data_IF_282450439277
#
_entry.id   IF_282450439277
#
_cell.length_a   1.000
_cell.length_b   1.000
_cell.length_c   1.000
_cell.angle_alpha   90.00
_cell.angle_beta   90.00
_cell.angle_gamma   90.00
#
_symmetry.space_group_name_H-M   'P 1'
#
loop_
_entity.id
_entity.type
_entity.pdbx_description
1 polymer ?
#
# COMPACT_ATOMS: atom_id res chain seq x y z
N UNK A 1 54.80 10.67 -8.11
CA UNK A 1 53.54 9.48 -8.33
C UNK A 1 52.36 9.75 -7.63
N UNK A 2 51.07 10.42 -7.56
CA UNK A 2 50.42 10.42 -6.85
C UNK A 2 49.26 9.82 -6.67
N UNK A 3 49.06 8.76 -5.95
CA UNK A 3 48.25 7.44 -5.87
C UNK A 3 46.98 8.23 -6.19
N UNK A 4 46.03 8.50 -7.13
CA UNK A 4 44.59 8.68 -7.05
C UNK A 4 43.67 7.45 -6.08
N UNK A 5 43.53 7.76 -4.89
CA UNK A 5 42.45 6.41 -4.30
C UNK A 5 41.14 7.02 -4.96
N UNK A 6 40.87 6.20 -5.23
CA UNK A 6 39.46 5.59 -6.34
C UNK A 6 38.39 5.26 -5.13
N UNK A 7 37.74 6.46 -5.10
CA UNK A 7 36.43 6.15 -3.59
C UNK A 7 35.75 4.69 -3.76
N UNK A 8 35.85 3.68 -2.73
CA UNK A 8 35.33 2.55 -3.06
C UNK A 8 33.93 2.62 -2.67
N UNK A 9 33.07 2.44 -3.55
CA UNK A 9 31.66 2.67 -3.02
C UNK A 9 30.94 1.61 -1.97
N UNK A 10 30.86 1.46 -1.02
CA UNK A 10 30.36 0.46 -0.37
C UNK A 10 28.99 0.05 -0.84
N UNK A 11 28.84 -1.48 -1.26
CA UNK A 11 27.62 -1.97 -1.61
C UNK A 11 26.59 -1.97 -0.49
N UNK A 12 25.02 -1.29 -0.93
CA UNK A 12 24.21 -1.14 0.57
C UNK A 12 24.14 -2.65 0.72
N UNK A 13 23.12 -2.35 2.18
CA UNK A 13 23.16 -3.70 3.09
C UNK A 13 21.62 -4.28 2.24
N UNK A 14 21.74 -5.86 2.21
CA UNK A 14 20.54 -6.19 1.53
C UNK A 14 19.24 -5.70 2.22
N UNK A 15 18.82 -5.40 3.82
CA UNK A 15 17.39 -4.87 3.82
C UNK A 15 17.19 -3.61 3.84
N UNK A 16 18.48 -2.73 3.05
CA UNK A 16 18.61 -1.55 2.51
C UNK A 16 17.66 -1.13 1.38
N UNK A 17 18.58 -2.53 0.32
CA UNK A 17 17.66 -2.79 -1.01
C UNK A 17 16.50 -3.47 -1.06
N UNK A 18 16.18 -4.18 0.11
CA UNK A 18 14.41 -4.71 0.57
C UNK A 18 13.90 -3.60 1.09
N UNK A 19 14.29 -2.85 1.90
CA UNK A 19 13.13 -1.17 1.59
C UNK A 19 13.35 -0.40 1.11
N UNK A 20 14.27 -0.22 -0.32
CA UNK A 20 13.66 0.15 -1.49
C UNK A 20 12.87 -0.02 -2.63
N UNK A 21 13.10 -1.65 -2.57
CA UNK A 21 12.74 -2.15 -3.66
C UNK A 21 10.84 -2.21 -2.59
N UNK A 22 10.50 -2.69 -1.94
CA UNK A 22 9.16 -2.53 -1.13
C UNK A 22 8.63 -1.02 -1.34
N UNK A 23 9.46 0.46 -1.11
CA UNK A 23 8.86 1.48 -1.19
C UNK A 23 8.89 1.85 -2.83
N UNK A 24 9.73 1.86 -3.69
CA UNK A 24 9.25 1.50 -4.90
C UNK A 24 7.77 0.72 -5.63
N UNK A 25 7.73 -0.70 -4.94
CA UNK A 25 6.25 -1.10 -5.34
C UNK A 25 5.06 -0.19 -4.72
N UNK A 26 5.26 0.26 -3.56
CA UNK A 26 4.56 0.89 -2.74
C UNK A 26 4.09 2.18 -3.85
N UNK A 27 5.29 3.35 -4.22
CA UNK A 27 4.97 4.05 -5.04
C UNK A 27 3.88 3.69 -6.60
N UNK A 28 4.56 2.46 -7.36
CA UNK A 28 4.32 2.19 -8.71
C UNK A 28 2.81 1.84 -8.31
N UNK A 29 2.55 0.62 -7.22
CA UNK A 29 1.10 0.20 -7.12
C UNK A 29 -0.11 1.25 -6.60
N UNK A 30 0.63 2.51 -6.01
CA UNK A 30 -0.33 3.04 -5.40
C UNK A 30 -0.86 4.19 -6.85
N UNK A 31 -0.22 4.10 -7.86
CA UNK A 31 -0.59 4.74 -9.00
C UNK A 31 -0.01 5.91 -9.39
N UNK A 32 1.12 6.36 -8.56
CA UNK A 32 2.23 7.36 -8.43
C UNK A 32 2.36 7.98 -9.83
N UNK A 33 2.98 7.38 -10.96
CA UNK A 33 3.13 7.66 -12.14
C UNK A 33 1.89 8.20 -12.63
N UNK A 34 0.13 7.43 -12.32
CA UNK A 34 -0.26 8.28 -12.71
C UNK A 34 -0.71 9.72 -12.62
N UNK A 35 -0.51 9.57 -11.26
CA UNK A 35 -0.72 11.18 -10.75
C UNK A 35 0.65 12.35 -10.71
N UNK A 36 1.56 11.63 -10.84
CA UNK A 36 2.46 12.47 -11.85
C UNK A 36 1.92 13.20 -13.57
N UNK A 37 1.18 12.16 -13.82
CA UNK A 37 1.04 12.25 -15.64
C UNK A 37 -0.24 13.14 -15.85
N UNK A 38 -1.42 13.07 -14.65
CA UNK A 38 -2.64 13.41 -14.76
C UNK A 38 -2.83 14.37 -13.76
N UNK A 39 -2.26 14.60 -13.00
CA UNK A 39 -2.07 15.85 -11.86
C UNK A 39 -3.99 15.33 -11.10
N UNK A 40 -4.24 14.43 -10.92
CA UNK A 40 -5.86 14.14 -10.55
C UNK A 40 -6.01 14.86 -9.26
N UNK A 41 -7.20 15.09 -8.34
CA UNK A 41 -7.21 16.17 -7.37
C UNK A 41 -6.94 15.36 -6.19
N UNK A 42 -6.72 15.76 -4.74
CA UNK A 42 -5.76 14.84 -4.32
C UNK A 42 -7.55 14.11 -3.32
N UNK A 43 -8.50 14.47 -3.14
CA UNK A 43 -9.73 14.30 -2.92
C UNK A 43 -10.55 14.57 -3.78
N UNK A 44 -12.19 13.93 -4.23
CA UNK A 44 -13.36 14.67 -4.43
C UNK A 44 -14.22 15.10 -3.78
N UNK A 45 -15.01 15.09 -3.94
CA UNK A 45 -16.81 16.02 -3.40
C UNK A 45 -18.01 15.69 -4.18
N UNK A 46 -18.69 15.08 -3.62
CA UNK A 46 -19.89 14.92 -4.00
C UNK A 46 -21.16 15.90 -3.48
N UNK A 47 -21.92 16.48 -3.78
CA UNK A 47 -22.67 17.64 -3.47
C UNK A 47 -24.45 16.74 -3.03
N UNK A 48 -24.89 17.09 -2.15
CA UNK A 48 -25.75 15.68 -1.58
C UNK A 48 -27.15 16.96 -2.09
N UNK A 49 -27.78 16.39 -2.97
CA UNK A 49 -28.76 16.34 -3.91
C UNK A 49 -29.84 16.83 -2.79
N UNK A 50 -30.53 17.27 -1.79
CA UNK A 50 -31.20 17.75 -0.80
C UNK A 50 -30.97 18.56 0.03
N UNK A 51 -29.71 18.61 0.76
CA UNK A 51 -29.26 19.51 1.30
C UNK A 51 -28.20 20.45 1.24
N UNK A 52 -27.27 20.44 -0.65
CA UNK A 52 -26.95 20.91 -1.02
C UNK A 52 -25.42 21.04 -0.66
N UNK A 53 -25.44 20.42 0.83
CA UNK A 53 -23.77 20.22 1.63
C UNK A 53 -22.87 19.31 0.26
N UNK A 54 -21.66 20.08 0.46
CA UNK A 54 -20.67 19.28 0.37
C UNK A 54 -20.19 18.39 1.07
N UNK A 55 -20.04 17.05 0.57
CA UNK A 55 -19.45 15.75 1.35
C UNK A 55 -17.99 15.49 0.44
N UNK A 56 -17.17 15.49 1.22
CA UNK A 56 -15.59 14.94 0.43
C UNK A 56 -15.45 13.33 0.20
N UNK A 57 -15.36 12.92 -0.77
CA UNK A 57 -15.24 11.67 -1.54
C UNK A 57 -13.59 11.07 -1.60
N UNK A 58 -13.35 9.91 -1.15
CA UNK A 58 -12.08 9.62 -1.40
C UNK A 58 -12.08 8.39 -2.09
N UNK A 59 -12.84 8.13 -2.87
CA UNK A 59 -12.65 6.84 -3.93
C UNK A 59 -14.00 7.73 -4.89
N UNK A 60 -13.60 7.39 -6.52
CA UNK A 60 -13.80 7.99 -7.38
C UNK A 60 -14.98 6.76 -7.67
N UNK A 61 -16.20 6.70 -8.02
CA UNK A 61 -17.21 5.53 -7.70
C UNK A 61 -17.61 5.57 -9.55
N UNK A 62 -17.26 4.12 -9.80
CA UNK A 62 -18.24 4.20 -11.22
C UNK A 62 -16.58 4.63 -12.31
N UNK A 63 -15.87 4.90 -12.05
CA UNK A 63 -14.56 5.36 -12.99
C UNK A 63 -13.44 4.35 -13.00
N UNK A 64 -13.46 3.20 -13.46
CA UNK A 64 -12.17 2.46 -12.95
C UNK A 64 -11.14 2.84 -13.49
N UNK A 65 -10.45 3.66 -14.61
CA UNK A 65 -9.86 3.85 -14.96
C UNK A 65 -9.04 5.29 -14.53
N UNK A 66 -9.66 6.19 -13.56
CA UNK A 66 -9.62 6.99 -13.01
C UNK A 66 -9.59 7.17 -11.64
N UNK A 67 -8.20 7.74 -11.32
CA UNK A 67 -7.95 7.82 -9.38
C UNK A 67 -8.17 9.04 -8.47
N UNK A 68 -8.73 9.09 -7.30
CA UNK A 68 -7.53 10.33 -6.49
C UNK A 68 -6.79 9.80 -6.06
N UNK A 69 -5.58 11.12 -6.04
CA UNK A 69 -4.01 10.60 -5.32
C UNK A 69 -4.43 9.78 -4.13
N UNK A 70 -5.32 10.12 -3.50
CA UNK A 70 -5.64 9.52 -2.08
C UNK A 70 -5.88 8.12 -1.92
N UNK A 71 -6.99 7.62 -3.18
CA UNK A 71 -7.13 6.31 -3.21
C UNK A 71 -6.44 4.94 -3.94
N UNK A 72 -5.61 5.81 -4.36
CA UNK A 72 -4.18 5.07 -5.35
C UNK A 72 -3.17 4.90 -4.08
N UNK A 73 -2.59 5.62 -3.33
CA UNK A 73 -1.95 5.82 -1.73
C UNK A 73 -2.73 4.76 -1.16
N UNK A 74 -3.86 4.52 -0.19
CA UNK A 74 -4.62 3.93 0.39
C UNK A 74 -4.65 2.33 -0.04
N UNK A 75 -4.78 2.14 -1.31
CA UNK A 75 -5.18 1.12 -2.13
C UNK A 75 -3.64 0.53 -2.14
N UNK A 76 -2.49 1.05 -2.55
CA UNK A 76 -1.05 0.66 -2.30
C UNK A 76 -0.46 0.23 -0.86
N UNK A 77 -1.00 1.21 -0.02
CA UNK A 77 -0.90 0.77 1.35
C UNK A 77 -1.51 -0.23 2.06
N UNK A 78 -2.38 -0.79 1.66
CA UNK A 78 -3.41 -1.90 2.12
C UNK A 78 -2.19 -3.47 1.47
N UNK A 79 -2.12 -3.10 0.13
CA UNK A 79 -0.96 -4.10 -0.49
C UNK A 79 0.17 -4.40 0.02
N UNK A 80 0.91 -3.31 0.61
CA UNK A 80 2.18 -3.41 1.31
C UNK A 80 1.41 -3.99 2.49
N UNK A 81 0.61 -3.82 3.56
CA UNK A 81 0.26 -4.09 4.72
C UNK A 81 -0.19 -5.36 4.46
N UNK A 82 -0.80 -6.38 3.54
CA UNK A 82 -0.98 -7.62 3.45
C UNK A 82 0.38 -8.01 2.76
N UNK A 83 1.14 -7.75 1.71
CA UNK A 83 2.88 -8.20 2.06
C UNK A 83 3.66 -9.01 3.40
N UNK A 84 3.55 -7.18 4.33
CA UNK A 84 4.40 -7.02 5.55
C UNK A 84 3.44 -8.33 6.25
N UNK A 85 2.18 -8.52 6.36
CA UNK A 85 1.54 -9.39 6.95
C UNK A 85 1.85 -11.40 6.60
N UNK A 86 2.09 -10.76 5.41
CA UNK A 86 3.00 -12.38 5.25
C UNK A 86 4.09 -12.35 5.95
N UNK A 87 5.41 -11.51 5.66
CA UNK A 87 6.35 -11.62 6.41
C UNK A 87 6.24 -11.64 7.50
N UNK A 88 5.52 -11.31 8.53
CA UNK A 88 5.07 -11.47 9.62
C UNK A 88 4.95 -12.87 10.22
N UNK A 89 4.00 -13.49 9.45
CA UNK A 89 3.52 -15.28 9.70
C UNK A 89 4.73 -15.78 9.53
N UNK A 90 5.66 -15.53 8.71
CA UNK A 90 7.33 -16.16 8.23
C UNK A 90 8.16 -15.91 9.53
N UNK A 91 7.92 -14.43 10.13
CA UNK A 91 8.99 -14.79 11.35
C UNK A 91 8.46 -15.18 12.36
N UNK A 92 6.80 -15.37 12.33
CA UNK A 92 6.30 -16.27 13.37
C UNK A 92 6.73 -17.94 13.72
N UNK A 93 7.34 -18.29 12.27
CA UNK A 93 8.04 -19.92 12.48
C UNK A 93 9.09 -19.88 13.00
N UNK A 94 9.80 -19.15 13.05
CA UNK A 94 11.20 -18.98 13.63
C UNK A 94 11.81 -19.18 15.17
N UNK A 95 12.15 -20.83 14.90
CA UNK A 95 12.73 -21.65 16.10
C UNK A 95 13.01 -20.97 17.55
N UNK A 96 13.89 -20.36 17.08
CA UNK A 96 15.10 -18.97 18.19
C UNK A 96 14.32 -18.34 19.06
N UNK A 97 12.59 -18.36 18.68
CA UNK A 97 12.41 -17.28 19.40
C UNK A 97 10.98 -17.67 20.43
N UNK A 98 10.87 -16.81 21.24
CA UNK A 98 9.97 -17.04 22.29
C UNK A 98 8.51 -17.55 21.71
N UNK A 99 7.92 -18.30 22.45
CA UNK A 99 6.37 -18.76 22.18
C UNK A 99 5.66 -17.80 22.33
N UNK A 100 5.27 -16.55 22.95
CA UNK A 100 4.77 -15.84 22.92
C UNK A 100 4.58 -14.68 21.94
N UNK A 101 5.64 -14.90 21.66
CA UNK A 101 6.63 -13.58 19.76
C UNK A 101 5.99 -14.24 18.90
N UNK A 102 6.25 -15.15 19.08
CA UNK A 102 6.16 -15.80 17.68
C UNK A 102 4.43 -15.82 17.74
N UNK A 103 3.28 -16.32 18.21
CA UNK A 103 2.06 -15.96 18.33
C UNK A 103 1.78 -14.74 18.05
N UNK A 104 2.68 -13.89 18.65
CA UNK A 104 2.22 -12.35 18.38
C UNK A 104 2.28 -12.14 17.04
N UNK A 105 3.47 -12.07 16.12
CA UNK A 105 4.08 -12.38 14.71
C UNK A 105 2.48 -13.11 13.89
N UNK A 106 2.45 -14.17 14.42
CA UNK A 106 1.48 -15.43 13.29
C UNK A 106 0.25 -14.32 13.62
N UNK A 107 -0.37 -13.71 14.74
CA UNK A 107 -1.85 -12.79 14.76
C UNK A 107 -1.80 -11.87 14.22
N UNK A 108 -0.50 -10.38 14.22
CA UNK A 108 -0.51 -9.73 13.61
C UNK A 108 -0.43 -9.94 12.38
N UNK A 109 0.05 -10.96 11.83
CA UNK A 109 0.32 -11.07 10.66
C UNK A 109 -1.04 -11.83 9.52
N UNK A 110 -1.67 -12.50 9.95
CA UNK A 110 -3.05 -13.12 10.09
C UNK A 110 -4.07 -11.73 9.77
N UNK A 111 -4.31 -11.13 10.98
CA UNK A 111 -5.14 -9.94 11.44
C UNK A 111 -4.54 -8.40 10.25
N UNK A 112 -3.25 -8.36 9.58
CA UNK A 112 -3.48 -7.63 8.65
C UNK A 112 -3.33 -8.23 7.14
N UNK A 113 -2.88 -9.50 6.59
CA UNK A 113 -3.96 -9.85 5.42
C UNK A 113 -5.13 -9.93 5.61
N UNK A 114 -6.12 -10.53 6.39
CA UNK A 114 -7.31 -9.85 6.71
C UNK A 114 -8.03 -8.65 6.14
N UNK A 115 -7.23 -7.78 7.24
CA UNK A 115 -7.97 -6.19 6.71
C UNK A 115 -7.41 -5.62 5.27
N UNK A 116 -5.91 -6.25 4.48
CA UNK A 116 -6.15 -6.24 3.34
C UNK A 116 -6.77 -6.03 2.41
N UNK A 117 -7.07 -7.56 2.84
CA UNK A 117 -8.73 -8.37 1.23
C UNK A 117 -9.53 -7.66 2.23
N UNK A 118 -9.87 -7.34 2.85
CA UNK A 118 -11.49 -7.02 2.85
C UNK A 118 -11.71 -5.67 3.19
N UNK A 119 -10.44 -4.57 2.64
CA UNK A 119 -10.21 -3.37 2.22
C UNK A 119 -10.39 -3.61 0.51
N UNK A 120 -9.45 -3.91 -0.09
CA UNK A 120 -9.34 -3.75 -0.95
C UNK A 120 -9.93 -4.78 -1.56
N UNK A 121 -11.24 -5.15 -1.29
CA UNK A 121 -12.18 -5.86 -1.89
C UNK A 121 -13.59 -4.64 -1.80
N UNK A 122 -13.50 -3.65 -0.46
CA UNK A 122 -14.24 -3.14 -0.55
C UNK A 122 -13.74 -1.87 -1.66
N UNK A 123 -12.67 -1.55 -1.99
CA UNK A 123 -12.28 -0.34 -2.71
C UNK A 123 -12.85 -0.98 -4.17
N UNK A 124 -12.61 -2.38 -4.79
CA UNK A 124 -13.12 -2.80 -5.84
C UNK A 124 -14.50 -2.77 -5.84
N UNK A 125 -15.50 -3.04 -5.06
CA UNK A 125 -17.07 -2.74 -4.78
C UNK A 125 -17.77 -1.55 -4.94
N UNK A 126 -16.49 -0.48 -4.34
CA UNK A 126 -16.68 1.21 -4.77
C UNK A 126 -16.76 1.68 -6.19
N UNK A 127 -15.74 1.16 -6.82
CA UNK A 127 -15.08 1.46 -7.80
C UNK A 127 -16.35 0.28 -9.31
N UNK A 128 -16.16 -0.63 -9.09
CA UNK A 128 -17.46 -1.50 -9.87
C UNK A 128 -18.81 -1.97 -9.02
N UNK A 129 -19.68 -0.73 -9.02
CA UNK A 129 -21.15 -1.06 -8.76
C UNK A 129 -22.13 -2.63 -9.09
N UNK A 130 -22.09 -3.49 -8.35
CA UNK A 130 -22.27 -4.96 -8.33
C UNK A 130 -20.97 -5.68 -8.80
N UNK A 131 -19.70 -5.71 -8.51
CA UNK A 131 -18.92 -6.47 -8.62
C UNK A 131 -19.25 -7.55 -7.61
N UNK A 132 -19.19 -8.67 -8.55
CA UNK A 132 -19.57 -10.18 -7.49
C UNK A 132 -20.65 -10.45 -6.70
N UNK A 133 -21.94 -9.65 -7.66
CA UNK A 133 -23.38 -9.87 -6.90
C UNK A 133 -23.89 -10.80 -8.16
#
# INVERSE_FOLDING_TARGET
MAKLKIPSISLPSPMTVFALVLLTYFLVVSGFVYDVIVEPPGIGSTQDRFTGAVKPVVFLPGRVNGQYIIEGLSSGFMFVLGGVGIILMDLGLDRNRAKSVKVFFASVGISSVIIAYIMSMLFIRIKIPGYLR
#
